data_IF_387547185814
#
_entry.id   IF_387547185814
#
_cell.length_a   1.000
_cell.length_b   1.000
_cell.length_c   1.000
_cell.angle_alpha   90.00
_cell.angle_beta   90.00
_cell.angle_gamma   90.00
#
_symmetry.space_group_name_H-M   'P 1'
#
loop_
_entity.id
_entity.type
_entity.pdbx_description
1 polymer ?
#
# COMPACT_ATOMS: atom_id res chain seq x y z
N UNK A 1 -25.67 -12.55 4.83
CA UNK A 1 -24.78 -12.53 4.73
C UNK A 1 -23.94 -12.44 3.26
N UNK A 2 -23.60 -11.01 2.78
CA UNK A 2 -22.81 -10.89 1.47
C UNK A 2 -20.95 -11.73 1.94
N UNK A 3 -21.23 -13.05 1.30
CA UNK A 3 -19.27 -13.34 1.03
C UNK A 3 -18.80 -12.64 0.53
N UNK A 4 -17.70 -11.96 0.43
CA UNK A 4 -16.30 -11.18 -0.13
C UNK A 4 -16.75 -10.18 -1.15
N UNK A 5 -15.99 -8.87 -0.44
CA UNK A 5 -15.59 -7.55 -1.01
C UNK A 5 -14.47 -7.78 -2.48
N UNK A 6 -15.29 -9.16 -3.35
CA UNK A 6 -14.44 -9.96 -4.44
C UNK A 6 -14.92 -8.83 -5.69
N UNK A 7 -14.26 -8.40 -6.34
CA UNK A 7 -14.81 -7.36 -7.15
C UNK A 7 -15.63 -7.53 -8.40
N UNK A 8 -16.81 -7.66 -8.49
CA UNK A 8 -17.67 -8.28 -9.59
C UNK A 8 -17.13 -7.59 -10.96
N UNK A 9 -16.52 -6.62 -11.19
CA UNK A 9 -15.58 -6.69 -12.14
C UNK A 9 -14.43 -6.27 -12.00
N UNK A 10 -13.58 -6.77 -12.40
CA UNK A 10 -12.00 -6.56 -12.74
C UNK A 10 -11.72 -5.19 -13.55
N UNK A 11 -11.04 -4.20 -12.92
CA UNK A 11 -10.39 -2.98 -14.02
C UNK A 11 -9.26 -4.17 -14.86
N UNK A 12 -9.33 -3.12 -16.40
CA UNK A 12 -8.36 -3.31 -16.80
C UNK A 12 -6.91 -2.93 -16.75
N UNK A 13 -5.93 -3.27 -16.61
CA UNK A 13 -4.62 -2.29 -16.06
C UNK A 13 -4.29 -1.71 -16.99
N UNK A 14 -4.10 -0.54 -16.97
CA UNK A 14 -3.21 0.71 -18.13
C UNK A 14 -2.04 1.00 -18.19
N UNK A 15 -1.18 0.32 -18.96
CA UNK A 15 0.28 0.34 -18.75
C UNK A 15 1.06 1.80 -19.18
N UNK A 16 2.09 1.92 -18.42
CA UNK A 16 2.62 3.23 -17.94
C UNK A 16 3.08 3.34 -19.77
N UNK A 17 2.80 4.74 -20.21
CA UNK A 17 3.51 4.92 -21.68
C UNK A 17 4.45 5.55 -20.96
N UNK A 18 5.74 5.14 -22.30
CA UNK A 18 7.25 6.18 -22.27
C UNK A 18 6.91 7.59 -21.98
N UNK A 19 6.01 8.54 -22.18
CA UNK A 19 5.33 9.87 -21.81
C UNK A 19 5.20 9.99 -20.68
N UNK A 20 4.52 9.18 -19.66
CA UNK A 20 4.42 8.90 -18.04
C UNK A 20 5.12 8.40 -17.71
N UNK A 21 5.99 7.66 -17.81
CA UNK A 21 7.42 7.45 -17.62
C UNK A 21 8.73 8.39 -17.81
N UNK A 22 8.76 9.25 -18.86
CA UNK A 22 9.59 10.46 -18.86
C UNK A 22 9.14 11.09 -17.42
N UNK A 23 7.99 11.51 -17.49
CA UNK A 23 7.51 12.62 -16.19
C UNK A 23 7.71 12.06 -14.82
N UNK A 24 7.67 10.68 -15.00
CA UNK A 24 8.16 10.16 -13.36
C UNK A 24 9.30 10.33 -12.96
N UNK A 25 10.17 10.06 -14.12
CA UNK A 25 11.42 10.24 -13.72
C UNK A 25 12.11 11.23 -13.49
N UNK A 26 11.75 12.36 -14.34
CA UNK A 26 11.90 14.01 -14.14
C UNK A 26 11.48 14.52 -12.64
N UNK A 27 10.48 14.31 -12.04
CA UNK A 27 9.96 14.14 -10.96
C UNK A 27 9.94 13.45 -9.56
N UNK A 28 11.59 12.39 -9.68
CA UNK A 28 11.61 11.80 -8.96
C UNK A 28 10.78 10.32 -8.21
N UNK A 29 10.17 10.29 -9.03
CA UNK A 29 9.14 9.00 -9.16
C UNK A 29 9.33 7.76 -10.22
N UNK A 30 10.62 7.70 -10.51
CA UNK A 30 11.74 6.99 -11.01
C UNK A 30 12.38 5.92 -10.63
N UNK A 31 12.63 4.71 -10.27
CA UNK A 31 13.97 4.47 -9.31
C UNK A 31 14.41 3.21 -9.93
N UNK A 32 15.48 2.64 -10.65
CA UNK A 32 16.25 1.47 -10.71
C UNK A 32 15.57 0.50 -9.73
N UNK A 33 14.57 -0.41 -9.14
CA UNK A 33 14.49 -1.15 -8.69
C UNK A 33 15.57 -2.68 -8.27
N UNK A 34 15.90 -3.09 -7.38
CA UNK A 34 16.38 -3.97 -7.23
C UNK A 34 16.05 -5.73 -7.70
N UNK A 35 14.63 -5.51 -7.88
CA UNK A 35 13.80 -6.62 -7.99
C UNK A 35 12.40 -6.24 -8.47
N UNK A 36 11.92 -7.24 -9.54
CA UNK A 36 10.35 -6.60 -10.26
C UNK A 36 9.40 -7.45 -9.02
N UNK A 37 7.75 -7.04 -9.77
CA UNK A 37 6.75 -7.71 -8.97
C UNK A 37 6.95 -9.22 -9.54
N UNK A 38 7.25 -9.36 -11.08
CA UNK A 38 7.16 -10.59 -11.21
C UNK A 38 8.38 -11.94 -10.55
N UNK A 39 9.11 -10.81 -9.83
CA UNK A 39 10.33 -12.10 -8.91
C UNK A 39 9.69 -12.29 -7.53
N UNK A 40 8.93 -11.68 -7.25
CA UNK A 40 7.85 -11.93 -5.87
C UNK A 40 7.28 -13.31 -6.17
N UNK A 41 6.42 -13.12 -7.50
CA UNK A 41 5.74 -14.31 -7.75
C UNK A 41 6.58 -15.75 -7.44
N UNK A 42 7.77 -15.95 -7.64
CA UNK A 42 8.90 -17.16 -7.54
C UNK A 42 8.85 -17.56 -6.17
N UNK A 43 7.69 -17.63 -4.88
CA UNK A 43 7.14 -18.19 -3.84
C UNK A 43 7.25 -19.59 -3.70
N UNK A 44 7.29 -20.78 -2.71
CA UNK A 44 6.74 -22.26 -3.04
C UNK A 44 5.87 -22.31 -2.53
N UNK A 45 5.34 -21.92 -1.37
CA UNK A 45 4.21 -22.00 -0.69
C UNK A 45 3.41 -20.72 -0.25
N UNK A 46 2.59 -20.69 0.70
CA UNK A 46 1.49 -19.57 1.38
C UNK A 46 0.62 -20.17 2.17
N UNK A 47 0.82 -19.49 3.04
CA UNK A 47 -0.45 -19.47 4.13
C UNK A 47 -1.76 -18.55 4.08
N UNK A 48 -2.76 -18.79 4.52
CA UNK A 48 -3.34 -17.53 5.08
C UNK A 48 -3.53 -16.73 6.67
N UNK A 49 -3.49 -15.67 6.14
CA UNK A 49 -3.09 -14.42 6.98
C UNK A 49 -4.72 -14.39 7.77
N UNK A 50 -4.61 -14.63 8.88
CA UNK A 50 -6.00 -14.88 9.51
C UNK A 50 -5.82 -13.78 10.62
N UNK A 51 -6.78 -13.19 10.87
CA UNK A 51 -6.63 -11.51 12.03
C UNK A 51 -6.97 -12.44 13.67
N UNK A 52 -6.87 -11.58 14.68
CA UNK A 52 -6.75 -11.96 15.80
C UNK A 52 -7.85 -12.77 16.15
N UNK A 53 -9.07 -12.75 15.68
CA UNK A 53 -10.15 -13.67 15.76
C UNK A 53 -10.59 -15.07 14.68
N UNK A 54 -9.24 -14.99 14.16
CA UNK A 54 -8.90 -16.26 13.30
C UNK A 54 -10.33 -16.19 11.58
N UNK A 55 -10.62 -14.91 11.26
CA UNK A 55 -10.98 -14.65 10.31
C UNK A 55 -10.37 -14.47 8.80
N UNK A 56 -10.41 -14.83 7.97
CA UNK A 56 -9.66 -15.02 6.88
C UNK A 56 -9.51 -13.15 6.48
N UNK A 57 -7.79 -12.96 6.02
CA UNK A 57 -7.77 -11.16 5.68
C UNK A 57 -7.63 -11.05 4.05
N UNK A 58 -8.40 -12.37 4.03
CA UNK A 58 -7.62 -12.74 1.77
C UNK A 58 -6.43 -12.13 1.58
N UNK A 59 -5.39 -12.10 2.27
CA UNK A 59 -4.26 -12.18 2.22
C UNK A 59 -3.16 -13.34 2.75
N UNK A 60 -2.24 -13.56 2.11
CA UNK A 60 -1.77 -15.20 2.55
C UNK A 60 0.11 -15.09 2.55
N UNK A 61 0.46 -15.42 3.76
CA UNK A 61 1.74 -14.75 3.64
C UNK A 61 2.45 -16.11 2.97
N UNK A 62 3.29 -15.51 2.11
CA UNK A 62 4.48 -16.10 1.25
C UNK A 62 5.99 -16.60 1.35
N UNK A 63 6.18 -18.07 1.25
CA UNK A 63 7.36 -18.40 1.36
C UNK A 63 8.24 -18.60 0.41
N UNK A 64 9.32 -18.26 0.62
CA UNK A 64 10.56 -18.36 -0.86
C UNK A 64 11.44 -19.80 -0.47
N UNK A 65 12.66 -20.01 -1.12
CA UNK A 65 13.13 -21.05 -1.40
C UNK A 65 14.49 -19.95 -0.17
N UNK A 66 15.86 -20.56 0.35
CA UNK A 66 16.56 -20.08 0.97
C UNK A 66 17.68 -19.31 0.39
N UNK A 67 17.40 -19.77 -0.99
CA UNK A 67 18.13 -18.54 -2.11
C UNK A 67 17.48 -17.91 -2.37
N UNK A 68 16.11 -17.77 -2.81
CA UNK A 68 15.05 -16.32 -3.00
C UNK A 68 14.64 -15.88 -1.70
N UNK A 69 14.94 -16.15 -0.63
CA UNK A 69 14.27 -15.38 0.22
C UNK A 69 15.54 -14.40 0.85
N UNK A 70 16.55 -14.84 0.76
CA UNK A 70 17.87 -13.75 1.03
C UNK A 70 17.60 -12.71 -0.35
N UNK A 71 18.27 -13.03 -1.52
CA UNK A 71 17.99 -12.24 -2.47
C UNK A 71 16.77 -11.14 -2.34
N UNK A 72 15.39 -11.71 -2.21
CA UNK A 72 13.97 -10.83 -2.07
C UNK A 72 14.27 -10.24 -0.62
N UNK A 73 14.75 -10.50 0.42
CA UNK A 73 14.78 -9.65 1.74
C UNK A 73 15.61 -8.29 1.11
N UNK A 74 17.00 -8.76 0.68
CA UNK A 74 17.84 -7.40 0.90
C UNK A 74 17.05 -6.81 -0.16
N UNK A 75 16.60 -6.78 -1.34
CA UNK A 75 15.68 -6.05 -2.40
C UNK A 75 14.74 -5.42 -1.67
N UNK A 76 14.44 -6.16 -0.54
CA UNK A 76 12.66 -5.26 -0.03
C UNK A 76 13.33 -4.44 0.81
N UNK A 77 14.37 -4.56 1.96
CA UNK A 77 14.72 -3.45 2.78
C UNK A 77 15.47 -2.24 1.51
N UNK A 78 15.96 -2.74 0.54
CA UNK A 78 16.88 -1.44 -0.24
C UNK A 78 15.23 -0.50 -0.67
N UNK A 79 14.76 -1.33 -1.55
CA UNK A 79 13.32 -0.80 -1.84
C UNK A 79 12.68 0.09 -0.93
N UNK A 80 12.56 -0.25 0.51
CA UNK A 80 12.44 0.37 1.73
C UNK A 80 13.13 1.99 2.22
N UNK A 81 14.31 1.46 1.78
CA UNK A 81 15.17 2.83 2.25
C UNK A 81 15.38 3.81 0.82
N UNK A 82 15.18 3.35 -0.36
CA UNK A 82 14.83 4.28 -1.65
C UNK A 82 13.15 5.03 -1.13
N UNK A 83 12.47 4.30 -0.82
CA UNK A 83 10.99 4.65 -0.43
C UNK A 83 11.37 5.92 0.71
N UNK A 84 11.47 5.48 1.99
CA UNK A 84 12.08 6.72 3.07
C UNK A 84 12.84 7.57 3.15
N UNK A 85 13.92 7.60 2.99
CA UNK A 85 15.21 8.02 3.12
C UNK A 85 16.02 8.10 1.47
N UNK A 86 15.59 8.14 0.80
CA UNK A 86 16.43 8.94 -0.92
C UNK A 86 17.21 7.77 -1.05
N UNK A 87 17.01 6.45 -0.44
CA UNK A 87 18.52 5.37 -0.33
C UNK A 87 19.37 5.40 0.48
N UNK A 88 19.52 6.11 1.35
CA UNK A 88 20.55 6.04 2.95
C UNK A 88 20.40 4.30 3.04
N UNK A 89 21.47 4.39 2.96
CA UNK A 89 21.96 2.76 2.90
C UNK A 89 22.56 2.37 4.29
N UNK A 90 22.66 3.58 5.03
CA UNK A 90 22.87 3.03 6.78
C UNK A 90 21.92 2.25 7.44
N UNK A 91 20.78 3.06 7.36
CA UNK A 91 19.31 2.39 7.77
C UNK A 91 18.89 0.99 7.78
N UNK A 92 20.04 0.58 6.12
CA UNK A 92 19.60 -1.44 5.81
C UNK A 92 20.20 -2.12 7.32
N UNK A 93 21.35 -1.44 7.85
CA UNK A 93 21.74 -2.28 8.12
C UNK A 93 20.54 -2.72 10.09
N UNK A 94 19.73 -2.14 10.26
CA UNK A 94 18.69 -2.24 11.37
C UNK A 94 17.81 -2.81 10.79
N UNK A 95 17.15 -2.58 9.51
CA UNK A 95 15.63 -2.76 8.77
C UNK A 95 15.90 -4.57 8.35
N UNK A 96 14.64 -4.92 8.80
CA UNK A 96 14.13 -6.72 8.75
C UNK A 96 12.99 -6.88 8.19
N UNK A 97 12.92 -7.71 7.12
CA UNK A 97 11.66 -7.93 6.67
C UNK A 97 10.97 -9.30 7.19
N UNK A 98 9.85 -8.51 8.16
CA UNK A 98 9.20 -9.74 9.17
C UNK A 98 8.35 -10.59 8.12
N UNK A 99 7.59 -10.38 7.51
CA UNK A 99 6.55 -10.71 6.97
C UNK A 99 6.20 -10.24 5.29
N UNK A 100 6.34 -11.51 4.20
CA UNK A 100 5.78 -11.21 2.86
C UNK A 100 4.23 -11.30 2.72
N UNK A 101 3.31 -10.60 2.47
CA UNK A 101 1.79 -11.37 2.23
C UNK A 101 1.70 -10.84 0.82
N UNK A 102 0.98 -11.70 0.21
CA UNK A 102 0.22 -11.62 -1.21
C UNK A 102 -1.33 -11.60 -0.95
N UNK A 103 -1.64 -10.70 -1.73
CA UNK A 103 -3.23 -10.55 -1.67
C UNK A 103 -3.99 -10.97 -3.23
N UNK A 104 -4.31 -11.82 -2.76
CA UNK A 104 -5.43 -12.63 -3.62
C UNK A 104 -6.25 -12.69 -4.89
N UNK A 105 -7.07 -11.15 -4.38
CA UNK A 105 -8.19 -10.61 -4.57
C UNK A 105 -8.12 -9.13 -5.56
N UNK A 106 -6.97 -8.62 -5.09
CA UNK A 106 -6.93 -7.16 -5.73
C UNK A 106 -6.19 -6.80 -7.09
N UNK A 107 -7.06 -6.10 -7.31
CA UNK A 107 -7.08 -5.92 -9.51
C UNK A 107 -5.15 -6.45 -9.38
N UNK A 108 -4.63 -5.18 -9.10
CA UNK A 108 -2.91 -5.60 -9.03
C UNK A 108 -2.43 -6.82 -8.15
N UNK A 109 -2.88 -7.30 -7.44
CA UNK A 109 -2.85 -8.66 -6.71
C UNK A 109 -1.10 -8.05 -5.70
N UNK A 110 -1.40 -7.38 -5.08
CA UNK A 110 -0.37 -6.26 -4.12
C UNK A 110 0.61 -7.04 -3.31
N UNK A 111 1.75 -7.25 -2.96
CA UNK A 111 2.94 -7.90 -2.00
C UNK A 111 2.51 -6.40 -1.33
N UNK A 112 2.18 -6.83 0.39
CA UNK A 112 2.12 -6.08 1.43
C UNK A 112 3.90 -6.87 2.44
N UNK A 113 4.88 -6.08 2.23
CA UNK A 113 5.87 -5.93 2.95
C UNK A 113 5.91 -5.10 4.40
N UNK A 114 5.65 -6.40 5.44
CA UNK A 114 6.35 -6.03 6.70
C UNK A 114 7.66 -5.86 7.30
N UNK A 115 7.84 -4.57 6.79
CA UNK A 115 9.51 -4.05 8.01
C UNK A 115 9.35 -3.66 9.05
N UNK A 116 10.78 -4.48 9.95
CA UNK A 116 10.76 -4.04 11.11
C UNK A 116 12.18 -2.99 10.97
N UNK A 117 12.18 -1.53 12.39
CA UNK A 117 13.61 -1.13 12.05
C UNK A 117 13.51 -1.78 13.65
N UNK A 118 15.02 -2.65 13.75
CA UNK A 118 15.64 -3.00 14.78
C UNK A 118 15.94 -1.91 16.08
N UNK A 119 16.44 -1.08 15.89
CA UNK A 119 16.46 0.42 16.50
C UNK A 119 15.50 0.92 17.49
N UNK A 120 13.95 1.05 17.25
CA UNK A 120 13.18 1.68 17.94
C UNK A 120 11.88 0.68 17.91
N UNK A 121 12.27 -0.66 17.65
CA UNK A 121 11.03 -1.73 17.60
C UNK A 121 9.71 -1.78 16.76
N UNK A 122 9.70 -0.05 15.92
CA UNK A 122 8.93 0.24 15.04
C UNK A 122 8.79 -0.58 13.83
N UNK A 123 7.33 -1.02 13.56
CA UNK A 123 7.05 -1.84 12.11
C UNK A 123 6.73 -0.81 11.29
N UNK A 124 6.67 -0.70 10.14
CA UNK A 124 5.86 -0.52 8.80
C UNK A 124 5.62 -1.23 7.37
N UNK A 125 5.09 -0.88 6.72
CA UNK A 125 4.44 -1.58 5.63
C UNK A 125 4.75 -0.57 4.62
N UNK A 126 5.02 -1.12 3.29
CA UNK A 126 4.91 -0.97 1.68
C UNK A 126 4.31 -1.86 0.72
N UNK A 127 3.90 -1.72 -0.76
CA UNK A 127 3.43 -2.64 -1.04
C UNK A 127 4.18 -2.71 -2.21
N UNK A 128 4.03 -3.44 -2.81
CA UNK A 128 5.19 -3.95 -4.61
C UNK A 128 3.61 -4.27 -5.05
N UNK A 129 3.37 -4.09 -6.70
CA UNK A 129 2.27 -4.04 -7.21
C UNK A 129 2.63 -3.39 -8.58
N UNK A 130 1.86 -4.50 -9.68
CA UNK A 130 2.03 -4.58 -10.82
C UNK A 130 1.60 -2.93 -11.18
N UNK A 131 2.61 -2.26 -11.94
CA UNK A 131 2.07 -0.51 -12.31
C UNK A 131 0.67 -0.53 -13.23
N UNK A 132 0.09 0.84 -12.90
CA UNK A 132 -1.21 1.16 -13.15
C UNK A 132 -1.34 2.08 -13.26
N UNK A 133 -0.84 2.92 -14.79
CA UNK A 133 -1.35 4.71 -14.89
C UNK A 133 -1.93 5.45 -14.23
N UNK A 134 -3.26 4.57 -14.18
CA UNK A 134 -4.48 4.97 -13.81
C UNK A 134 -4.42 5.42 -12.10
N UNK A 135 -3.37 4.50 -11.37
CA UNK A 135 -3.19 4.22 -9.56
C UNK A 135 -2.12 5.64 -9.91
N UNK A 136 -1.02 5.59 -10.31
CA UNK A 136 0.30 6.76 -10.71
C UNK A 136 -0.52 8.00 -10.77
N UNK A 137 -1.20 8.29 -11.88
CA UNK A 137 -2.10 9.47 -11.67
C UNK A 137 -3.10 9.47 -10.48
N UNK A 138 -3.64 9.05 -9.96
CA UNK A 138 -4.33 8.96 -8.54
C UNK A 138 -3.22 9.36 -7.58
N UNK A 139 -2.00 9.08 -7.38
CA UNK A 139 -1.38 9.33 -6.82
C UNK A 139 -0.56 10.86 -6.87
N UNK A 140 -0.42 10.72 -8.08
CA UNK A 140 0.21 12.39 -8.24
C UNK A 140 -1.05 13.39 -8.34
N UNK A 141 -2.57 13.25 -8.67
CA UNK A 141 -3.13 14.50 -7.60
C UNK A 141 -3.12 14.42 -6.28
N UNK A 142 -3.05 13.18 -5.96
CA UNK A 142 -2.72 13.12 -3.97
C UNK A 142 -1.79 14.14 -3.50
N UNK A 143 -0.08 13.98 -4.37
CA UNK A 143 0.55 14.58 -3.56
C UNK A 143 0.34 15.73 -3.91
N UNK A 144 -0.17 16.45 -4.61
CA UNK A 144 -0.43 17.83 -5.47
C UNK A 144 -1.53 18.61 -4.38
N UNK A 145 -2.99 17.60 -4.32
CA UNK A 145 -3.87 18.26 -3.64
C UNK A 145 -4.25 18.15 -2.45
N UNK A 146 -3.17 16.82 -1.24
CA UNK A 146 -3.63 16.52 -0.51
C UNK A 146 -2.23 17.29 0.37
N UNK A 147 -2.54 17.49 2.21
CA UNK A 147 -1.62 18.03 2.67
C UNK A 147 -0.51 16.72 3.08
N UNK A 148 -1.85 15.59 2.97
CA UNK A 148 -0.43 14.35 2.97
C UNK A 148 0.23 14.19 1.79
N UNK A 149 1.41 14.19 2.23
CA UNK A 149 2.51 13.34 0.72
C UNK A 149 2.12 11.70 0.93
N UNK A 150 2.18 11.34 0.08
CA UNK A 150 2.57 9.34 -0.35
C UNK A 150 3.81 9.37 -0.93
N UNK A 151 4.90 8.30 -0.37
CA UNK A 151 5.66 8.23 -1.77
C UNK A 151 5.23 6.99 -2.05
N UNK A 152 5.88 7.44 -3.52
CA UNK A 152 5.81 5.76 -4.70
C UNK A 152 6.95 6.07 -5.72
N UNK A 153 7.43 4.60 -6.12
CA UNK A 153 8.34 4.76 -6.91
C UNK A 153 8.34 3.55 -8.03
N UNK A 154 8.44 3.59 -9.46
CA UNK A 154 8.26 3.02 -10.45
C UNK A 154 9.18 2.84 -11.49
N UNK A 155 9.09 1.16 -11.44
CA UNK A 155 10.39 0.82 -12.61
C UNK A 155 9.82 -0.41 -13.91
N UNK A 156 9.30 0.09 -14.76
CA UNK A 156 8.63 -0.64 -15.37
C UNK A 156 7.35 -0.53 -15.38
N UNK A 157 7.17 -2.10 -15.31
CA UNK A 157 5.58 -2.53 -15.15
C UNK A 157 5.75 -3.07 -13.36
N UNK A 158 6.82 -2.48 -13.00
CA UNK A 158 6.38 -2.63 -11.07
C UNK A 158 6.51 -1.02 -10.55
N UNK A 159 5.73 -1.07 -9.39
CA UNK A 159 5.15 -0.21 -8.86
C UNK A 159 5.67 -0.02 -6.93
N UNK A 160 6.34 0.53 -6.59
CA UNK A 160 6.40 0.57 -4.96
C UNK A 160 5.01 1.68 -4.18
N UNK A 161 4.65 1.75 -3.59
CA UNK A 161 3.83 2.68 -3.08
C UNK A 161 4.15 2.28 -1.28
N UNK A 162 4.01 3.39 -0.23
CA UNK A 162 3.98 3.80 0.85
C UNK A 162 2.54 3.15 1.72
N UNK A 163 2.85 2.69 2.48
CA UNK A 163 1.38 2.40 3.34
C UNK A 163 0.90 3.76 4.34
N UNK A 164 -0.52 3.90 4.02
CA UNK A 164 -0.87 4.84 4.43
C UNK A 164 -1.31 4.39 5.98
N UNK A 165 -0.70 4.92 6.74
CA UNK A 165 -1.33 4.55 8.10
C UNK A 165 -2.98 4.88 8.97
N UNK A 166 -3.76 4.01 9.40
CA UNK A 166 -4.47 4.33 10.22
C UNK A 166 -5.51 3.41 9.76
N UNK A 167 -6.72 3.29 10.74
CA UNK A 167 -7.86 2.39 10.72
C UNK A 167 -8.72 2.15 9.33
N UNK A 168 -8.82 1.14 8.75
CA UNK A 168 -9.83 1.14 7.44
C UNK A 168 -10.91 1.41 8.11
N UNK A 169 -12.18 2.27 6.81
CA UNK A 169 -12.62 3.22 7.45
C UNK A 169 -13.94 2.40 7.59
N UNK A 170 -14.17 1.25 6.59
CA UNK A 170 -15.47 0.06 7.29
C UNK A 170 -15.08 -0.34 8.32
N UNK A 171 -14.09 -1.07 8.93
CA UNK A 171 -13.56 -1.20 10.31
C UNK A 171 -13.77 -0.38 11.36
N UNK A 172 -13.57 1.40 11.38
CA UNK A 172 -13.76 2.24 12.17
C UNK A 172 -15.18 2.02 12.50
N UNK A 173 -15.67 2.01 11.21
CA UNK A 173 -17.79 2.28 11.50
C UNK A 173 -18.17 1.19 12.20
N UNK A 174 -17.89 0.22 12.84
CA UNK A 174 -17.66 -0.81 12.70
C UNK A 174 -17.73 -1.26 14.51
N UNK A 175 -16.09 -0.21 14.84
CA UNK A 175 -16.06 -1.01 16.11
C UNK A 175 -16.07 0.54 17.11
N UNK A 176 -15.76 1.66 16.06
CA UNK A 176 -15.59 3.38 16.72
C UNK A 176 -16.15 4.12 16.48
N UNK A 177 -17.25 4.26 16.03
CA UNK A 177 -18.32 5.09 15.53
C UNK A 177 -19.32 5.21 16.39
N UNK A 178 -19.73 4.37 17.53
CA UNK A 178 -20.63 4.43 18.54
C UNK A 178 -19.69 5.33 19.70
N UNK A 179 -19.17 6.26 20.20
CA UNK A 179 -18.48 7.32 21.35
C UNK A 179 -19.90 8.41 21.32
N UNK A 180 -18.74 9.46 21.84
CA UNK A 180 -19.77 10.53 22.28
C UNK A 180 -20.66 11.64 20.85
N UNK A 181 -21.29 12.06 21.16
CA UNK A 181 -21.99 12.96 20.37
C UNK A 181 -21.70 13.55 19.74
N UNK A 182 -20.38 14.55 20.27
CA UNK A 182 -19.73 15.42 19.58
C UNK A 182 -18.32 14.41 19.13
N UNK A 183 -17.96 13.82 19.08
CA UNK A 183 -17.20 12.99 18.26
C UNK A 183 -17.70 12.69 17.17
N UNK A 184 -18.77 11.83 16.89
CA UNK A 184 -19.80 11.49 15.84
C UNK A 184 -20.22 12.73 14.86
N UNK A 185 -20.58 14.00 15.83
CA UNK A 185 -20.86 14.95 14.58
C UNK A 185 -19.38 15.70 13.87
N UNK A 186 -18.03 15.54 14.93
CA UNK A 186 -16.99 15.98 14.31
C UNK A 186 -16.30 15.12 13.51
N UNK A 187 -17.02 13.76 13.03
CA UNK A 187 -16.58 12.69 11.94
C UNK A 187 -17.44 13.01 11.02
N UNK A 188 -18.70 13.40 10.94
CA UNK A 188 -19.23 13.89 10.00
C UNK A 188 -19.52 14.62 9.68
N UNK A 189 -18.83 16.05 10.05
CA UNK A 189 -18.08 17.17 9.62
C UNK A 189 -16.55 16.83 8.77
N UNK A 190 -15.99 15.63 8.94
CA UNK A 190 -15.04 15.71 8.23
C UNK A 190 -15.23 14.63 7.59
N UNK A 191 -16.10 13.68 6.75
CA UNK A 191 -16.64 13.17 6.20
C UNK A 191 -17.41 13.94 5.09
N UNK A 192 -18.26 14.96 4.95
CA UNK A 192 -18.64 15.54 4.70
C UNK A 192 -17.73 16.46 3.48
N UNK A 193 -16.68 16.87 4.00
CA UNK A 193 -15.66 17.78 3.63
C UNK A 193 -14.82 16.79 2.77
N UNK A 194 -14.33 15.56 3.35
CA UNK A 194 -13.66 14.73 2.68
C UNK A 194 -14.30 14.29 1.31
N UNK A 195 -16.00 13.87 0.93
CA UNK A 195 -16.34 13.94 -0.18
C UNK A 195 -16.93 14.46 -0.77
N UNK A 196 -16.76 15.72 -0.38
CA UNK A 196 -16.69 17.06 -1.42
C UNK A 196 -15.54 17.08 -1.73
N UNK A 197 -14.56 16.81 -1.37
CA UNK A 197 -13.24 17.10 -2.01
C UNK A 197 -12.92 16.02 -3.16
N UNK A 198 -13.53 14.73 -2.46
CA UNK A 198 -13.52 13.37 -3.36
C UNK A 198 -13.98 13.18 -4.54
N UNK A 199 -15.53 14.48 -4.47
CA UNK A 199 -16.50 14.90 -5.75
C UNK A 199 -15.58 15.43 -6.73
N UNK A 200 -14.97 16.51 -6.26
CA UNK A 200 -14.74 17.65 -6.69
C UNK A 200 -13.19 17.50 -7.59
N UNK A 201 -12.37 16.57 -6.83
CA UNK A 201 -11.02 16.30 -7.11
C UNK A 201 -11.02 14.92 -8.12
N UNK A 202 -12.24 14.34 -7.95
CA UNK A 202 -12.79 13.34 -8.68
C UNK A 202 -11.74 11.77 -7.97
N UNK A 203 -11.29 11.96 -6.79
CA UNK A 203 -10.49 11.30 -5.92
C UNK A 203 -11.03 9.63 -6.15
N UNK A 204 -10.50 8.75 -6.72
CA UNK A 204 -10.39 7.33 -6.12
C UNK A 204 -11.86 6.49 -6.13
N UNK A 205 -11.52 5.55 -6.01
CA UNK A 205 -12.35 3.95 -5.03
C UNK A 205 -12.94 4.15 -4.03
N UNK A 206 -14.43 5.10 -3.95
CA UNK A 206 -15.03 5.05 -2.82
C UNK A 206 -15.46 4.19 -2.13
N UNK A 207 -15.00 3.33 -2.06
CA UNK A 207 -15.31 1.89 -0.85
C UNK A 207 -15.37 2.16 0.44
N UNK A 208 -15.60 1.47 1.53
CA UNK A 208 -15.69 2.31 2.78
C UNK A 208 -14.31 1.24 3.46
N UNK A 209 -13.38 0.49 2.51
CA UNK A 209 -12.25 0.11 3.03
C UNK A 209 -10.93 0.50 2.14
N UNK A 210 -11.30 1.78 1.04
CA UNK A 210 -9.83 2.34 0.70
C UNK A 210 -9.72 3.62 1.34
N UNK A 211 -10.91 4.33 2.05
CA UNK A 211 -9.85 5.55 2.80
C UNK A 211 -10.31 4.93 4.69
N UNK A 212 -8.93 5.81 4.56
CA UNK A 212 -8.24 5.24 6.31
C UNK A 212 -8.69 6.51 7.01
N UNK A 213 -9.12 6.55 8.45
CA UNK A 213 -9.47 7.52 9.36
C UNK A 213 -8.10 7.63 10.41
N UNK A 214 -6.74 8.27 9.92
CA UNK A 214 -6.00 8.59 11.06
C UNK A 214 -6.79 9.41 12.15
N UNK A 215 -6.19 8.62 13.33
CA UNK A 215 -6.42 9.21 14.75
C UNK A 215 -5.42 9.88 15.20
N UNK A 216 -5.29 10.92 15.17
CA UNK A 216 -4.40 11.71 15.58
C UNK A 216 -4.27 12.59 17.42
N UNK A 217 -3.29 12.07 18.30
CA UNK A 217 -3.89 12.92 19.11
C UNK A 217 -4.28 13.92 19.92
#
# INVERSE_FOLDING_TARGET
MMKGNVPSKKKKLIPVQPILFKYLAQNNRAARLPIRYQDLLRYQSSIPHLDLSGNDTFWETVFYTETDREEVNEAMKFIYALLKTDGDVEVLQHLTVARIDFCTFGNTKPFRIRIINRLNDNYDHFYVKKADASRIYGLELEDLLSPNRVMFLVDGDTMVEEHVAGIPGDDFMKHQLEDSMFNQIRIAKEFIKFNERCFVRLLGDMRSYNYVVAVTP
#
